data_IF_926120456338
#
_entry.id   IF_926120456338
#
_cell.length_a   1.000
_cell.length_b   1.000
_cell.length_c   1.000
_cell.angle_alpha   90.00
_cell.angle_beta   90.00
_cell.angle_gamma   90.00
#
_symmetry.space_group_name_H-M   'P 1'
#
loop_
_entity.id
_entity.type
_entity.pdbx_description
1 polymer ?
#
# COMPACT_ATOMS: atom_id res chain seq x y z
N UNK A 1 -38.07 -37.32 -39.76
CA UNK A 1 -37.74 -36.05 -39.97
C UNK A 1 -36.57 -35.53 -38.64
N UNK A 2 -36.80 -36.60 -37.53
CA UNK A 2 -35.89 -35.66 -36.18
C UNK A 2 -34.76 -36.38 -35.46
N UNK A 3 -33.94 -37.24 -36.80
CA UNK A 3 -32.59 -37.54 -36.48
C UNK A 3 -31.44 -36.56 -37.38
N UNK A 4 -32.05 -36.21 -38.70
CA UNK A 4 -31.19 -35.09 -39.42
C UNK A 4 -31.56 -33.92 -38.29
N UNK A 5 -32.29 -33.56 -38.34
CA UNK A 5 -32.84 -32.16 -37.23
C UNK A 5 -31.52 -32.20 -35.44
N UNK A 6 -31.74 -33.23 -34.82
CA UNK A 6 -30.92 -33.80 -33.89
C UNK A 6 -29.54 -33.70 -34.22
N UNK A 7 -28.82 -34.31 -35.59
CA UNK A 7 -27.62 -34.22 -35.55
C UNK A 7 -26.66 -32.81 -35.83
N UNK A 8 -28.20 -31.64 -36.28
CA UNK A 8 -27.52 -30.66 -36.22
C UNK A 8 -27.70 -30.13 -34.82
N UNK A 9 -28.55 -29.98 -34.17
CA UNK A 9 -28.02 -29.93 -32.86
C UNK A 9 -27.11 -30.10 -31.62
N UNK A 10 -26.94 -30.93 -32.16
CA UNK A 10 -25.68 -31.66 -31.15
C UNK A 10 -24.24 -31.13 -31.98
N UNK A 11 -24.07 -31.19 -33.04
CA UNK A 11 -23.02 -30.19 -34.10
C UNK A 11 -22.89 -28.62 -33.25
N UNK A 12 -23.74 -28.38 -33.33
CA UNK A 12 -23.96 -26.63 -32.89
C UNK A 12 -24.05 -27.10 -31.47
N UNK A 13 -24.28 -27.36 -30.46
CA UNK A 13 -24.13 -27.58 -28.99
C UNK A 13 -22.34 -28.33 -28.54
N UNK A 14 -22.05 -28.93 -29.13
CA UNK A 14 -20.12 -29.21 -29.37
C UNK A 14 -19.36 -28.64 -30.17
N UNK A 15 -20.26 -27.52 -30.83
CA UNK A 15 -19.37 -26.55 -30.77
C UNK A 15 -19.29 -24.89 -30.35
N UNK A 16 -20.01 -24.89 -29.50
CA UNK A 16 -20.29 -24.37 -28.82
C UNK A 16 -19.25 -24.56 -26.90
N UNK A 17 -19.93 -25.60 -27.07
CA UNK A 17 -18.60 -25.87 -25.91
C UNK A 17 -17.21 -26.31 -26.11
N UNK A 18 -16.63 -26.10 -27.17
CA UNK A 18 -15.44 -26.32 -27.35
C UNK A 18 -14.78 -24.37 -27.54
N UNK A 19 -15.60 -23.04 -27.78
CA UNK A 19 -15.48 -22.08 -27.24
C UNK A 19 -15.42 -21.36 -25.56
N UNK A 20 -15.91 -22.52 -24.55
CA UNK A 20 -15.82 -22.37 -23.40
C UNK A 20 -14.84 -23.36 -22.81
N UNK A 21 -14.06 -24.11 -23.02
CA UNK A 21 -12.89 -25.03 -22.67
C UNK A 21 -11.81 -24.53 -23.39
N UNK A 22 -11.02 -23.43 -23.63
CA UNK A 22 -9.95 -22.72 -23.94
C UNK A 22 -9.87 -21.43 -22.96
N UNK A 23 -9.15 -21.97 -21.27
CA UNK A 23 -8.53 -21.39 -20.59
C UNK A 23 -7.73 -22.56 -19.56
N UNK A 24 -7.37 -23.47 -20.07
CA UNK A 24 -6.23 -23.97 -18.69
C UNK A 24 -5.33 -23.81 -19.11
N UNK A 25 -3.78 -23.57 -18.76
CA UNK A 25 -2.74 -23.62 -18.98
C UNK A 25 -2.19 -23.54 -20.41
N UNK A 26 -1.38 -22.61 -20.47
CA UNK A 26 0.02 -22.74 -20.96
C UNK A 26 0.56 -20.43 -20.99
N UNK A 27 0.69 -20.22 -20.23
CA UNK A 27 1.98 -19.12 -19.77
C UNK A 27 3.17 -19.89 -19.29
N UNK A 28 4.08 -19.99 -20.26
CA UNK A 28 5.52 -20.16 -19.64
C UNK A 28 6.32 -18.79 -20.88
N UNK A 29 6.54 -18.27 -19.80
CA UNK A 29 7.43 -17.10 -20.50
C UNK A 29 8.16 -16.09 -19.27
N UNK A 30 9.28 -16.59 -18.93
CA UNK A 30 10.27 -16.07 -17.52
C UNK A 30 10.53 -14.65 -18.07
N UNK A 31 10.55 -14.00 -16.72
CA UNK A 31 10.94 -12.73 -16.59
C UNK A 31 10.98 -12.28 -15.41
N UNK A 32 11.63 -12.83 -14.08
CA UNK A 32 12.30 -12.17 -12.80
C UNK A 32 11.15 -10.87 -12.32
N UNK A 33 10.34 -11.41 -11.63
CA UNK A 33 9.67 -10.64 -10.54
C UNK A 33 9.83 -11.33 -8.97
N UNK A 34 11.04 -10.31 -8.16
CA UNK A 34 11.14 -11.25 -7.15
C UNK A 34 10.58 -11.37 -6.20
N UNK A 35 10.61 -12.82 -5.86
CA UNK A 35 9.81 -13.25 -4.23
C UNK A 35 9.69 -12.56 -3.49
N UNK A 36 9.36 -11.52 -2.99
CA UNK A 36 9.35 -10.95 -1.73
C UNK A 36 8.68 -12.11 -0.87
N UNK A 37 9.71 -12.24 0.01
CA UNK A 37 8.91 -13.31 1.08
C UNK A 37 8.69 -12.52 1.63
N UNK A 38 7.09 -12.31 2.11
CA UNK A 38 6.14 -11.88 3.11
C UNK A 38 6.74 -13.11 4.22
N UNK A 39 7.92 -12.96 4.77
CA UNK A 39 7.74 -13.71 6.15
C UNK A 39 6.82 -13.03 7.29
N UNK A 40 5.74 -14.34 7.34
CA UNK A 40 5.00 -14.21 8.39
C UNK A 40 5.62 -14.26 9.55
N UNK A 41 6.56 -13.29 10.49
CA UNK A 41 6.92 -13.79 11.40
C UNK A 41 5.65 -13.53 12.50
N UNK A 42 5.48 -14.67 12.63
CA UNK A 42 4.78 -15.09 14.00
C UNK A 42 3.74 -14.30 15.02
N UNK A 43 2.76 -14.41 15.12
CA UNK A 43 1.97 -13.93 16.14
C UNK A 43 2.71 -13.83 17.65
N UNK A 44 3.01 -13.07 17.94
CA UNK A 44 3.35 -12.58 19.73
C UNK A 44 2.29 -11.12 19.91
N UNK A 45 1.42 -11.58 20.20
CA UNK A 45 -0.12 -10.42 21.02
C UNK A 45 0.83 -10.22 22.84
N UNK A 46 1.74 -9.25 22.71
CA UNK A 46 2.33 -9.45 23.65
C UNK A 46 1.91 -7.68 24.02
N UNK A 47 0.80 -7.69 24.65
CA UNK A 47 -0.07 -6.35 25.70
C UNK A 47 1.47 -6.06 26.43
N UNK A 48 2.15 -5.01 26.21
CA UNK A 48 2.47 -4.03 26.78
C UNK A 48 1.55 -2.83 27.25
N UNK A 49 1.09 -3.49 28.02
CA UNK A 49 0.05 -1.90 28.90
C UNK A 49 1.26 -0.98 29.62
N UNK A 50 1.06 0.21 28.92
CA UNK A 50 1.27 1.04 30.04
C UNK A 50 1.59 1.09 31.79
N UNK A 51 2.46 1.72 32.05
CA UNK A 51 2.70 1.80 33.17
C UNK A 51 3.27 0.88 34.27
N UNK A 52 4.64 0.49 34.39
CA UNK A 52 5.42 0.48 36.11
C UNK A 52 6.67 0.42 35.59
N UNK A 53 7.39 1.47 36.41
CA UNK A 53 8.77 1.43 36.74
C UNK A 53 9.51 0.55 37.51
N UNK A 54 10.02 -0.61 37.32
CA UNK A 54 10.89 -1.73 38.02
C UNK A 54 12.43 -1.23 38.16
N UNK A 55 13.39 -0.14 39.11
CA UNK A 55 14.32 -0.26 39.02
C UNK A 55 15.19 -1.62 39.59
N UNK A 56 15.03 -2.44 38.76
CA UNK A 56 16.08 -3.89 39.31
C UNK A 56 17.35 -3.16 38.69
N UNK A 57 18.21 -2.45 39.79
CA UNK A 57 20.03 -2.36 39.27
C UNK A 57 20.70 -3.43 39.63
N UNK A 58 20.72 -4.42 37.97
CA UNK A 58 21.57 -5.50 38.87
C UNK A 58 22.19 -6.25 37.21
N UNK A 59 20.85 -6.46 36.10
CA UNK A 59 21.32 -8.03 35.28
C UNK A 59 20.24 -7.59 34.13
N UNK A 60 20.54 -6.37 33.40
CA UNK A 60 20.17 -6.12 32.37
C UNK A 60 20.76 -5.65 31.12
N UNK A 61 22.11 -6.54 30.79
CA UNK A 61 22.94 -6.09 29.09
C UNK A 61 22.05 -6.90 28.65
N UNK A 62 21.53 -7.81 28.60
CA UNK A 62 20.25 -9.01 27.53
C UNK A 62 19.26 -8.30 27.46
N UNK A 63 19.08 -7.13 27.57
CA UNK A 63 17.75 -6.54 27.03
C UNK A 63 18.25 -6.60 25.43
N UNK A 64 18.13 -7.69 24.97
CA UNK A 64 17.54 -6.97 23.33
C UNK A 64 18.18 -5.68 22.75
N UNK A 65 19.30 -5.53 21.97
CA UNK A 65 19.63 -4.73 21.21
C UNK A 65 18.30 -4.08 19.83
N UNK A 66 17.28 -3.80 20.21
CA UNK A 66 16.13 -3.24 19.18
C UNK A 66 16.86 -2.64 18.49
N UNK A 67 16.78 -3.17 16.75
CA UNK A 67 17.97 -1.99 16.33
C UNK A 67 16.94 -0.41 15.89
N UNK A 68 17.37 0.35 16.33
CA UNK A 68 16.24 1.70 15.89
C UNK A 68 17.28 2.22 14.64
N UNK A 69 16.34 1.88 13.64
CA UNK A 69 16.86 2.12 12.59
C UNK A 69 16.60 3.60 12.09
N UNK A 70 17.57 4.21 11.66
CA UNK A 70 17.39 6.01 11.19
C UNK A 70 16.22 6.27 10.14
N UNK A 71 15.73 7.45 10.18
CA UNK A 71 14.58 7.15 9.49
C UNK A 71 14.95 8.51 9.19
N UNK A 72 14.66 9.21 7.99
CA UNK A 72 14.47 10.45 7.56
C UNK A 72 13.33 11.26 7.72
N UNK A 73 13.47 11.58 9.41
CA UNK A 73 12.33 12.51 9.56
C UNK A 73 11.65 13.53 8.99
N UNK A 74 12.42 13.79 7.40
CA UNK A 74 11.64 15.36 6.56
C UNK A 74 10.47 14.48 5.35
N UNK A 75 10.78 13.11 5.52
CA UNK A 75 10.24 11.97 4.39
C UNK A 75 8.97 10.85 4.96
N UNK A 76 9.29 10.37 6.30
CA UNK A 76 9.33 9.29 6.96
C UNK A 76 7.68 9.60 7.39
N UNK A 77 7.02 9.45 6.97
CA UNK A 77 5.31 9.48 7.30
C UNK A 77 5.42 8.91 9.04
N UNK A 78 5.37 8.02 9.27
CA UNK A 78 5.67 7.70 10.68
C UNK A 78 6.53 8.78 11.62
N UNK A 79 7.29 8.73 11.08
CA UNK A 79 8.70 9.73 11.91
C UNK A 79 8.39 11.37 11.73
N UNK A 80 7.51 11.49 11.58
CA UNK A 80 7.50 13.03 9.95
C UNK A 80 7.79 14.30 11.43
N UNK A 81 9.27 14.91 11.31
CA UNK A 81 9.82 16.00 11.73
C UNK A 81 10.52 15.18 13.67
N UNK A 82 9.90 14.48 13.75
CA UNK A 82 10.47 13.40 14.95
C UNK A 82 10.16 11.76 14.91
N UNK A 83 10.50 11.36 15.61
CA UNK A 83 10.50 9.86 16.18
C UNK A 83 9.22 9.79 16.58
N UNK A 84 8.63 8.52 16.02
CA UNK A 84 6.32 8.33 16.56
C UNK A 84 5.88 8.70 16.07
N UNK A 85 6.06 10.09 15.86
CA UNK A 85 5.11 11.67 15.58
C UNK A 85 4.53 11.26 13.77
N UNK A 86 3.54 10.51 13.78
CA UNK A 86 3.09 9.95 12.73
C UNK A 86 1.58 11.16 11.78
N UNK A 87 2.14 10.97 10.93
CA UNK A 87 1.28 12.07 10.03
C UNK A 87 -0.58 11.01 10.01
N UNK A 88 -1.37 11.91 9.71
CA UNK A 88 -3.27 11.36 9.87
C UNK A 88 -2.69 10.08 8.22
N UNK A 89 -4.02 9.97 7.95
CA UNK A 89 -4.59 8.98 6.74
C UNK A 89 -4.08 9.77 5.49
N UNK A 90 -4.57 11.05 5.49
CA UNK A 90 -4.96 11.69 4.19
C UNK A 90 -3.49 12.59 3.87
N UNK A 91 -2.50 12.34 5.26
CA UNK A 91 -1.37 13.63 4.80
C UNK A 91 -0.35 12.67 4.51
N UNK A 92 0.78 13.39 4.06
CA UNK A 92 2.43 13.02 3.84
C UNK A 92 2.72 13.65 4.40
N UNK A 93 4.23 13.22 4.61
CA UNK A 93 5.57 13.90 5.07
C UNK A 93 6.09 14.71 3.95
N UNK A 94 6.07 16.16 4.39
CA UNK A 94 6.40 16.77 3.17
C UNK A 94 7.70 17.55 3.98
N UNK A 95 8.83 17.82 4.34
CA UNK A 95 10.12 18.62 4.61
C UNK A 95 10.04 18.53 6.27
N UNK A 96 9.20 17.82 7.00
CA UNK A 96 9.22 17.56 8.32
C UNK A 96 7.81 17.89 8.72
N UNK A 97 6.81 18.10 7.94
CA UNK A 97 5.30 18.59 8.24
C UNK A 97 4.73 17.23 7.59
N UNK A 98 3.96 17.18 8.37
CA UNK A 98 2.38 16.65 7.88
C UNK A 98 1.34 17.67 6.95
N UNK A 99 1.18 17.28 5.76
CA UNK A 99 0.44 18.15 4.98
C UNK A 99 -0.23 17.40 4.16
N UNK A 100 -1.47 17.86 3.46
CA UNK A 100 -2.42 16.65 2.68
C UNK A 100 -2.51 17.25 1.62
N UNK A 101 -2.22 16.53 0.60
CA UNK A 101 -1.75 17.01 -1.01
C UNK A 101 -3.16 17.01 -1.45
N UNK A 102 -4.40 16.88 -0.75
CA UNK A 102 -5.32 16.59 -1.68
C UNK A 102 -6.23 18.61 -1.59
N UNK A 103 -5.93 18.79 -0.53
CA UNK A 103 -6.54 20.12 -0.51
C UNK A 103 -5.35 21.47 0.37
N UNK A 104 -3.99 21.13 0.48
CA UNK A 104 -3.09 21.89 0.87
C UNK A 104 -2.63 22.34 -0.60
N UNK A 105 -2.89 24.34 -0.73
CA UNK A 105 -2.67 24.60 -2.42
C UNK A 105 -0.84 24.77 -2.02
N UNK A 106 -0.03 24.60 -1.32
CA UNK A 106 1.39 24.43 -1.17
C UNK A 106 1.83 23.31 -1.56
N UNK A 107 0.97 21.79 -1.77
CA UNK A 107 1.54 20.47 -1.93
C UNK A 107 0.62 19.86 -2.44
N UNK A 108 0.13 20.67 -3.59
CA UNK A 108 -1.39 20.01 -4.18
C UNK A 108 -0.65 18.80 -5.20
N UNK A 109 -1.27 17.17 -4.97
CA UNK A 109 -1.00 16.03 -5.49
C UNK A 109 0.59 15.56 -5.02
N UNK A 110 1.46 16.57 -5.00
CA UNK A 110 2.92 15.92 -4.47
C UNK A 110 3.58 16.94 -3.49
N UNK A 111 4.62 16.80 -2.79
CA UNK A 111 5.32 18.18 -1.52
C UNK A 111 6.21 18.85 -2.54
N UNK A 112 5.78 20.00 -2.04
CA UNK A 112 6.07 21.43 -2.96
C UNK A 112 5.52 21.76 -4.24
N UNK A 113 4.29 20.94 -4.79
CA UNK A 113 3.57 21.23 -6.07
C UNK A 113 2.51 22.82 -5.67
N UNK A 114 3.69 23.47 -4.87
CA UNK A 114 2.66 24.64 -5.47
C UNK A 114 1.31 25.39 -6.78
N UNK A 115 0.19 25.87 -6.32
CA UNK A 115 -0.86 25.98 -7.76
C UNK A 115 -0.44 27.18 -7.83
N UNK A 116 0.05 27.47 -9.15
CA UNK A 116 0.80 28.57 -9.82
C UNK A 116 -0.55 29.83 -9.63
N UNK A 117 -1.44 29.54 -10.48
CA UNK A 117 -3.21 30.60 -10.21
C UNK A 117 -2.53 31.72 -8.53
N UNK A 118 -2.40 32.98 -8.63
CA UNK A 118 -3.06 33.52 -7.07
C UNK A 118 -4.48 33.14 -6.66
N UNK A 119 -5.44 32.83 -7.79
CA UNK A 119 -6.47 32.30 -6.83
C UNK A 119 -6.53 30.57 -6.93
N UNK A 120 -5.64 29.74 -7.31
CA UNK A 120 -6.16 28.45 -7.52
C UNK A 120 -6.13 27.90 -6.29
N UNK A 121 -7.04 26.62 -6.58
CA UNK A 121 -7.25 25.83 -4.83
C UNK A 121 -6.68 24.60 -5.05
N UNK A 122 -6.43 24.27 -4.26
CA UNK A 122 -6.32 22.72 -4.38
C UNK A 122 -7.35 21.40 -4.17
N UNK A 123 -8.21 21.40 -4.98
CA UNK A 123 -9.16 20.46 -5.29
C UNK A 123 -9.18 18.99 -5.40
N UNK A 124 -9.16 18.11 -4.30
CA UNK A 124 -9.00 16.46 -4.77
C UNK A 124 -7.65 16.25 -5.14
N UNK A 125 -6.35 17.04 -4.83
CA UNK A 125 -5.13 16.60 -5.42
C UNK A 125 -4.49 17.53 -7.05
N UNK A 126 -5.40 18.53 -7.12
CA UNK A 126 -5.57 18.94 -8.24
C UNK A 126 -5.24 20.80 -8.37
N UNK A 127 -4.86 21.22 -9.04
CA UNK A 127 -5.04 22.86 -9.12
C UNK A 127 -6.09 23.09 -9.96
N UNK A 128 -7.11 23.65 -9.08
CA UNK A 128 -8.42 24.57 -9.75
C UNK A 128 -7.81 25.80 -10.41
N UNK A 129 -8.75 26.31 -11.28
CA UNK A 129 -8.62 27.50 -12.39
C UNK A 129 -9.42 28.62 -11.70
N UNK A 130 -10.15 28.47 -10.90
CA UNK A 130 -11.06 29.40 -10.30
C UNK A 130 -10.78 30.62 -9.44
#
# INVERSE_FOLDING_TARGET
MNSLNQLFVLMLLTSLALLSHGSTTLYEADLSHEEDEFETDAEATFEATDDDSIPLRGIGRFLAQKSKKCVDLKTDRLNCGKCGYKCKYSEICCKGKCVNPMSDKKHCGVCNNKCRHKKGKCVYGMCSYA
#
